data_IF_475980233162
#
_entry.id   IF_475980233162
#
_cell.length_a   1.000
_cell.length_b   1.000
_cell.length_c   1.000
_cell.angle_alpha   90.00
_cell.angle_beta   90.00
_cell.angle_gamma   90.00
#
_symmetry.space_group_name_H-M   'P 1'
#
loop_
_entity.id
_entity.type
_entity.pdbx_description
1 polymer ?
#
# COMPACT_ATOMS: atom_id res chain seq x y z
N UNK A 1 -5.22 12.91 -3.48
CA UNK A 1 -3.58 12.53 -2.52
C UNK A 1 -3.69 10.77 -2.27
N UNK A 2 -3.31 9.79 -2.81
CA UNK A 2 -3.08 8.78 -2.60
C UNK A 2 -2.78 7.97 -0.92
N UNK A 3 -2.60 9.24 0.02
CA UNK A 3 -2.36 8.63 0.96
C UNK A 3 -3.40 8.20 2.36
N UNK A 4 -2.91 7.14 2.78
CA UNK A 4 -3.79 6.56 3.70
C UNK A 4 -5.05 8.03 4.69
N UNK A 5 -6.03 7.69 4.85
CA UNK A 5 -6.65 8.32 5.71
C UNK A 5 -6.42 8.01 7.10
N UNK A 6 -5.78 9.65 7.85
CA UNK A 6 -6.20 8.69 9.32
C UNK A 6 -7.67 8.16 9.82
N UNK A 7 -6.80 7.23 10.33
CA UNK A 7 -8.07 6.23 10.88
C UNK A 7 -8.31 4.69 10.15
N UNK A 8 -7.27 5.34 8.54
CA UNK A 8 -8.13 3.81 7.85
C UNK A 8 -6.70 2.94 8.26
N UNK A 9 -7.62 1.86 8.12
CA UNK A 9 -6.18 0.93 9.02
C UNK A 9 -5.56 0.11 7.25
N UNK A 10 -4.95 -0.60 7.92
CA UNK A 10 -4.21 -1.29 6.47
C UNK A 10 -4.93 -2.43 6.19
N UNK A 11 -5.84 -2.85 6.85
CA UNK A 11 -7.00 -4.12 6.08
C UNK A 11 -7.78 -3.46 5.10
N UNK A 12 -8.25 -2.22 5.36
CA UNK A 12 -8.85 -1.15 4.62
C UNK A 12 -8.32 -1.08 3.48
N UNK A 13 -6.94 -0.47 3.32
CA UNK A 13 -6.36 0.00 2.43
C UNK A 13 -6.55 -1.09 1.51
N UNK A 14 -5.83 -2.24 1.76
CA UNK A 14 -5.66 -3.61 1.10
C UNK A 14 -6.85 -4.31 0.29
N UNK A 15 -8.19 -3.64 0.93
CA UNK A 15 -9.37 -4.02 0.24
C UNK A 15 -9.47 -3.39 -0.83
N UNK A 16 -9.03 -2.04 -1.41
CA UNK A 16 -9.24 -1.39 -2.35
C UNK A 16 -7.44 -1.82 -2.98
N UNK A 17 -6.57 -1.48 -2.67
CA UNK A 17 -5.22 -2.05 -3.26
C UNK A 17 -4.92 -3.90 -4.00
N UNK A 18 -5.52 -4.53 -3.04
CA UNK A 18 -4.74 -5.82 -4.19
C UNK A 18 -5.85 -5.79 -5.48
N UNK A 19 -7.39 -6.01 -5.54
CA UNK A 19 -7.86 -5.97 -6.23
C UNK A 19 -7.02 -5.19 -7.75
N UNK A 20 -7.01 -3.82 -7.68
CA UNK A 20 -6.05 -2.28 -8.31
C UNK A 20 -5.28 -3.45 -8.88
N UNK A 21 -4.00 -4.03 -8.11
CA UNK A 21 -2.85 -4.27 -8.64
C UNK A 21 -2.50 -5.53 -9.30
N UNK A 22 -4.02 -6.61 -8.78
CA UNK A 22 -4.18 -7.76 -9.78
C UNK A 22 -4.41 -6.77 -11.07
N UNK A 23 -5.58 -6.81 -11.22
CA UNK A 23 -6.49 -6.19 -12.05
C UNK A 23 -5.25 -4.69 -12.93
N UNK A 24 -4.28 -4.56 -12.92
CA UNK A 24 -2.99 -4.10 -13.45
C UNK A 24 -1.83 -4.93 -14.04
N UNK A 25 -2.02 -5.84 -13.43
CA UNK A 25 -1.08 -7.10 -13.90
C UNK A 25 0.22 -6.59 -12.75
N UNK A 26 0.42 -5.74 -11.98
CA UNK A 26 1.14 -5.59 -11.34
C UNK A 26 1.66 -6.81 -10.25
N UNK A 27 0.65 -7.21 -10.03
CA UNK A 27 0.34 -8.56 -8.87
C UNK A 27 0.06 -9.88 -9.87
N UNK A 28 0.68 -11.66 -9.58
CA UNK A 28 0.30 -12.16 -10.40
C UNK A 28 -0.56 -12.98 -9.39
N UNK A 29 -0.60 -13.27 -8.19
CA UNK A 29 -1.27 -13.94 -7.30
C UNK A 29 -1.98 -12.74 -6.20
N UNK A 30 -3.32 -13.23 -5.52
CA UNK A 30 -3.09 -12.33 -4.11
C UNK A 30 -2.36 -12.29 -2.87
N UNK A 31 -1.38 -13.09 -3.28
CA UNK A 31 -0.34 -12.79 -2.11
C UNK A 31 0.59 -11.76 -1.89
N UNK A 32 0.47 -11.93 -3.67
CA UNK A 32 1.71 -10.82 -4.24
C UNK A 32 1.02 -9.79 -4.14
N UNK A 33 -0.25 -9.62 -4.60
CA UNK A 33 -0.34 -7.98 -4.39
C UNK A 33 -0.81 -7.72 -3.03
N UNK A 34 -0.60 -8.47 -1.82
CA UNK A 34 -0.97 -8.15 -0.63
C UNK A 34 0.22 -7.41 0.13
N UNK A 35 1.64 -8.55 -0.52
CA UNK A 35 2.71 -8.21 -0.14
C UNK A 35 3.11 -6.08 -0.64
N UNK A 36 2.65 -6.19 -2.29
CA UNK A 36 2.76 -5.35 -2.56
C UNK A 36 2.19 -4.40 -2.19
N UNK A 37 1.25 -4.25 -1.91
CA UNK A 37 0.06 -3.24 -1.07
C UNK A 37 0.54 -2.87 0.21
N UNK A 38 1.53 -3.81 0.98
CA UNK A 38 1.55 -3.76 2.37
C UNK A 38 3.07 -2.87 2.30
N UNK A 39 3.97 -3.27 0.98
CA UNK A 39 4.59 -2.54 1.13
C UNK A 39 4.58 -0.29 0.52
N UNK A 40 3.08 -0.66 -0.45
CA UNK A 40 3.42 0.61 -0.72
C UNK A 40 2.21 1.51 0.76
N UNK A 41 2.11 0.93 1.58
CA UNK A 41 0.99 1.26 2.77
C UNK A 41 2.29 1.91 3.75
N UNK A 42 3.25 1.17 3.93
CA UNK A 42 4.28 1.69 5.11
C UNK A 42 5.31 2.42 4.63
N UNK A 43 5.35 2.44 2.92
CA UNK A 43 5.79 3.41 2.34
C UNK A 43 5.71 4.87 2.13
N UNK A 44 4.28 5.32 2.09
CA UNK A 44 3.57 5.93 2.47
C UNK A 44 3.67 6.60 3.81
N UNK A 45 3.37 5.90 4.65
CA UNK A 45 4.06 5.81 6.43
C UNK A 45 5.45 6.93 6.56
N UNK A 46 6.17 6.11 5.93
CA UNK A 46 7.25 6.02 6.48
C UNK A 46 8.23 7.43 5.42
N UNK A 47 7.27 7.93 4.77
CA UNK A 47 7.72 8.51 3.63
C UNK A 47 8.47 10.42 4.23
N UNK A 48 7.92 10.21 5.43
CA UNK A 48 8.11 11.60 6.22
C UNK A 48 9.40 11.24 7.09
N UNK A 49 9.24 10.02 7.68
CA UNK A 49 10.63 9.86 8.34
C UNK A 49 11.68 9.53 7.54
N UNK A 50 11.31 8.65 5.97
CA UNK A 50 12.73 8.87 5.72
C UNK A 50 12.98 10.14 5.38
N UNK A 51 12.21 10.59 4.89
CA UNK A 51 12.35 12.17 4.27
C UNK A 51 13.67 12.91 5.32
N UNK A 52 13.73 12.86 6.85
CA UNK A 52 14.73 13.04 7.81
C UNK A 52 15.77 12.39 8.20
N UNK A 53 15.16 11.03 7.70
CA UNK A 53 16.68 10.31 7.87
C UNK A 53 17.77 10.63 7.12
N UNK A 54 17.25 11.16 5.74
CA UNK A 54 18.41 10.98 5.31
C UNK A 54 18.91 12.51 5.05
#
# INVERSE_FOLDING_TARGET
>A
MPNPIPGQSQDDFLKVCVPQVLQDGTAQNQQQAVAICISMFENAKDEISNSLGK
#
